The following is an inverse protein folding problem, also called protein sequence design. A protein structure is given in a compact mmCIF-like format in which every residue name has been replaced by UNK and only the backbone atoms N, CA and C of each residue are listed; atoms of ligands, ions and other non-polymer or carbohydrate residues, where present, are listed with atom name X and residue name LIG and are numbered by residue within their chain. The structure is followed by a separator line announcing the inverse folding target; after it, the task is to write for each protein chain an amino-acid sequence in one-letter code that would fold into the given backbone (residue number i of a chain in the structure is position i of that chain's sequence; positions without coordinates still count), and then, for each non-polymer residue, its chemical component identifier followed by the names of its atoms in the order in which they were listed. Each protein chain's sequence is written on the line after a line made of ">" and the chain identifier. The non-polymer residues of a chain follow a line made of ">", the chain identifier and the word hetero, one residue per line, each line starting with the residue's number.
data_IF_308379115515
#
_entry.id   IF_308379115515
#
_cell.length_a   1.000
_cell.length_b   1.000
_cell.length_c   1.000
_cell.angle_alpha   90.00
_cell.angle_beta   90.00
_cell.angle_gamma   90.00
#
_symmetry.space_group_name_H-M   'P 1'
#
loop_
_entity.id
_entity.type
_entity.pdbx_description
1 polymer ?
#
# COMPACT_ATOMS: atom_id res chain seq x y z
N UNK A 1 8.91 8.85 -11.94
CA UNK A 1 7.53 9.20 -11.43
C UNK A 1 7.51 10.93 -12.18
N UNK A 2 6.40 11.30 -12.71
CA UNK A 2 5.80 12.97 -13.32
C UNK A 2 5.81 13.58 -12.07
N UNK A 3 6.32 14.70 -11.79
CA UNK A 3 5.84 15.90 -11.07
C UNK A 3 4.65 15.84 -10.37
N UNK A 4 3.64 15.79 -10.83
CA UNK A 4 2.35 15.79 -10.66
C UNK A 4 1.61 15.29 -9.18
N UNK A 5 2.93 13.80 -9.11
CA UNK A 5 2.71 12.66 -7.80
C UNK A 5 3.73 12.63 -7.84
N UNK A 6 5.03 13.37 -7.40
CA UNK A 6 6.31 13.29 -6.59
C UNK A 6 6.20 13.97 -5.62
N UNK A 7 5.27 13.69 -3.92
CA UNK A 7 5.97 14.65 -2.84
C UNK A 7 7.55 14.96 -2.59
N UNK A 8 7.62 16.25 -2.08
CA UNK A 8 9.09 16.01 -1.71
C UNK A 8 10.31 15.42 -0.65
N UNK A 9 9.36 15.06 -0.11
CA UNK A 9 10.15 14.24 1.06
C UNK A 9 10.60 12.62 0.31
N UNK A 10 9.68 12.39 -0.46
CA UNK A 10 9.88 11.04 -1.36
C UNK A 10 10.69 11.28 -2.39
N UNK A 11 9.83 12.13 -3.56
CA UNK A 11 11.35 12.70 -4.28
C UNK A 11 12.87 12.76 -4.18
N UNK A 12 13.06 13.71 -3.02
CA UNK A 12 14.24 13.98 -2.68
C UNK A 12 14.99 12.71 -2.43
N UNK A 13 14.37 11.62 -2.00
CA UNK A 13 14.93 9.97 -1.90
C UNK A 13 16.01 9.85 -2.90
N UNK A 14 15.20 10.09 -4.21
CA UNK A 14 15.17 9.77 -5.72
C UNK A 14 15.99 10.49 -6.13
N UNK A 15 16.48 11.42 -5.97
CA UNK A 15 17.50 11.94 -6.91
C UNK A 15 19.09 11.87 -7.46
N UNK A 16 19.31 12.13 -8.01
CA UNK A 16 20.72 11.33 -8.66
C UNK A 16 21.45 12.95 -7.84
N UNK A 17 21.55 13.45 -7.22
CA UNK A 17 22.54 14.54 -6.19
C UNK A 17 22.14 13.00 -4.90
N UNK A 18 20.87 13.35 -4.22
CA UNK A 18 21.13 12.22 -2.94
C UNK A 18 21.62 11.17 -4.03
N UNK A 19 21.13 10.02 -4.53
CA UNK A 19 22.36 9.04 -4.96
C UNK A 19 23.51 8.48 -5.17
N UNK A 20 24.46 9.91 -5.76
CA UNK A 20 25.60 10.11 -5.74
C UNK A 20 26.21 10.31 -4.56
N UNK A 21 25.42 11.14 -3.53
CA UNK A 21 25.57 11.71 -2.03
C UNK A 21 25.55 10.35 -0.81
N UNK A 22 24.61 9.33 -1.50
CA UNK A 22 24.59 7.79 -0.42
C UNK A 22 25.76 7.13 -0.92
N UNK A 23 26.06 7.40 -2.18
CA UNK A 23 27.33 6.91 -2.87
C UNK A 23 28.94 7.00 -2.25
N UNK A 24 28.90 7.85 -2.47
CA UNK A 24 30.00 9.07 -1.66
C UNK A 24 30.03 8.58 -0.22
N UNK A 25 28.84 8.61 0.87
CA UNK A 25 28.77 7.99 1.97
C UNK A 25 28.83 6.49 1.88
N UNK A 26 29.22 6.05 1.21
CA UNK A 26 29.59 4.19 1.60
C UNK A 26 31.09 4.29 0.93
N UNK A 27 31.70 5.31 0.14
CA UNK A 27 32.99 4.71 -0.01
C UNK A 27 33.73 5.64 0.82
N UNK A 28 33.22 6.77 1.59
CA UNK A 28 33.67 7.61 3.04
C UNK A 28 34.07 6.30 3.84
N UNK A 29 32.88 5.58 4.01
CA UNK A 29 32.66 4.76 5.56
C UNK A 29 33.77 3.16 5.24
N UNK A 30 34.10 3.23 3.94
CA UNK A 30 35.19 1.83 3.09
C UNK A 30 36.11 2.49 3.80
N UNK A 31 36.78 3.91 3.26
CA UNK A 31 37.78 4.40 3.60
C UNK A 31 38.44 4.27 4.46
N UNK A 32 37.27 4.48 6.16
CA UNK A 32 37.06 4.63 7.06
C UNK A 32 37.63 3.25 7.35
N UNK A 33 37.02 2.52 7.44
CA UNK A 33 37.15 0.82 8.07
C UNK A 33 38.73 0.68 7.22
N UNK A 34 38.97 0.76 6.33
CA UNK A 34 40.11 0.41 5.59
C UNK A 34 41.77 1.12 7.03
N UNK A 35 41.21 2.62 6.77
CA UNK A 35 42.33 3.03 7.90
C UNK A 35 42.10 2.37 9.32
N UNK A 36 41.09 1.95 10.33
CA UNK A 36 41.16 1.13 11.04
C UNK A 36 41.86 -0.22 10.85
N UNK A 37 41.95 -0.48 9.56
CA UNK A 37 42.77 -1.82 9.48
C UNK A 37 44.48 -1.74 9.34
N UNK A 38 44.66 -0.02 8.61
CA UNK A 38 46.26 0.16 8.82
C UNK A 38 46.47 0.43 7.42
N UNK A 39 45.24 0.68 7.06
CA UNK A 39 45.55 0.67 4.82
C UNK A 39 45.59 1.71 4.41
N UNK A 40 44.50 2.90 4.88
CA UNK A 40 44.36 3.95 4.51
C UNK A 40 45.04 4.40 5.66
N UNK A 41 46.40 5.63 5.63
CA UNK A 41 47.07 6.54 6.46
C UNK A 41 45.71 7.38 7.32
N UNK A 42 46.10 7.67 8.51
CA UNK A 42 45.11 8.96 8.95
C UNK A 42 45.12 10.60 8.07
N UNK A 43 45.85 11.06 7.54
CA UNK A 43 46.43 12.45 6.45
C UNK A 43 45.21 12.20 5.38
N UNK A 44 45.25 10.88 4.92
CA UNK A 44 44.62 10.48 3.65
C UNK A 44 43.13 10.37 3.80
N UNK A 45 42.71 9.82 5.20
CA UNK A 45 41.40 9.53 5.48
C UNK A 45 40.72 11.49 5.74
N UNK A 46 41.68 12.08 6.45
CA UNK A 46 41.54 13.22 6.79
C UNK A 46 40.68 14.25 5.86
N UNK A 47 42.09 14.12 4.48
CA UNK A 47 41.56 14.47 2.95
C UNK A 47 40.51 14.06 2.12
N UNK A 48 40.00 12.85 2.45
CA UNK A 48 38.61 12.08 1.74
C UNK A 48 37.48 12.82 2.39
N UNK A 49 37.80 12.63 3.95
CA UNK A 49 36.65 13.13 4.34
C UNK A 49 36.09 14.91 4.52
N UNK A 50 37.35 15.29 4.64
CA UNK A 50 37.06 17.17 4.22
C UNK A 50 36.78 17.62 2.94
N UNK A 51 37.52 16.93 2.24
CA UNK A 51 37.30 17.53 0.75
C UNK A 51 36.89 16.71 -0.59
N UNK A 52 36.15 15.48 0.03
CA UNK A 52 35.36 14.23 -1.32
C UNK A 52 34.16 15.40 -1.30
N UNK A 53 34.05 15.35 -2.54
CA UNK A 53 32.70 16.49 -2.83
C UNK A 53 32.29 15.98 -4.92
N UNK A 54 31.48 16.44 -5.69
CA UNK A 54 30.98 16.19 -6.36
C UNK A 54 30.20 17.31 -7.21
N UNK A 55 30.18 17.47 -8.69
CA UNK A 55 28.97 18.23 -9.13
C UNK A 55 28.33 17.25 -10.12
N UNK A 56 27.27 17.26 -10.44
CA UNK A 56 26.40 16.39 -11.25
C UNK A 56 26.57 16.66 -12.52
N UNK A 57 26.82 18.16 -13.01
CA UNK A 57 27.23 18.56 -14.50
C UNK A 57 28.88 18.08 -14.76
N UNK A 58 29.31 18.20 -13.60
CA UNK A 58 31.30 16.98 -14.60
C UNK A 58 30.98 16.05 -13.90
N UNK A 59 29.84 14.87 -13.51
CA UNK A 59 30.25 13.99 -13.87
C UNK A 59 29.34 13.36 -15.04
N UNK A 60 28.60 14.12 -15.77
CA UNK A 60 27.93 13.82 -17.03
C UNK A 60 28.77 14.50 -18.14
N UNK A 61 29.18 15.37 -18.00
CA UNK A 61 30.38 15.64 -18.57
C UNK A 61 31.98 14.40 -18.68
N UNK A 62 32.24 14.23 -17.99
CA UNK A 62 33.14 12.95 -17.36
C UNK A 62 32.29 11.34 -18.21
N UNK A 63 31.06 10.96 -17.61
CA UNK A 63 30.39 9.81 -18.28
C UNK A 63 30.46 10.07 -19.92
N UNK A 64 30.33 11.44 -20.61
CA UNK A 64 29.84 11.41 -21.77
C UNK A 64 31.21 10.64 -22.62
N UNK A 65 32.35 10.76 -22.12
CA UNK A 65 33.64 10.05 -22.73
C UNK A 65 33.77 8.60 -22.22
N UNK A 66 33.64 8.59 -20.66
CA UNK A 66 34.18 6.87 -20.17
C UNK A 66 32.89 5.81 -20.69
N UNK A 67 31.46 6.45 -20.64
CA UNK A 67 30.22 5.53 -20.84
C UNK A 67 30.33 4.79 -19.81
N UNK A 68 30.71 5.11 -18.60
CA UNK A 68 30.64 4.47 -17.44
C UNK A 68 30.54 5.38 -16.34
N UNK A 69 29.07 5.38 -15.41
CA UNK A 69 28.21 6.18 -14.18
C UNK A 69 29.37 6.39 -13.22
N UNK A 70 29.62 4.84 -12.75
CA UNK A 70 30.81 4.89 -11.18
C UNK A 70 32.39 5.34 -11.59
N UNK A 71 32.47 5.13 -12.57
CA UNK A 71 33.95 5.98 -12.85
C UNK A 71 34.41 6.91 -13.01
N UNK A 72 32.52 7.90 -13.73
CA UNK A 72 32.97 9.54 -13.92
C UNK A 72 32.57 9.80 -12.55
N UNK A 73 31.56 9.38 -11.43
CA UNK A 73 31.70 9.69 -10.61
C UNK A 73 32.98 9.52 -9.47
N UNK A 74 33.66 8.59 -9.64
CA UNK A 74 34.60 8.33 -9.11
C UNK A 74 35.76 9.33 -9.25
N UNK A 75 36.23 9.47 -10.84
CA UNK A 75 36.77 10.60 -11.19
C UNK A 75 37.04 12.13 -10.66
N UNK A 76 35.55 12.47 -10.90
CA UNK A 76 35.14 13.65 -10.20
C UNK A 76 35.14 13.83 -8.55
N UNK A 77 34.84 12.79 -7.97
CA UNK A 77 35.63 12.72 -6.49
C UNK A 77 37.30 12.90 -6.40
N UNK A 78 37.87 12.43 -7.17
CA UNK A 78 39.28 12.61 -7.12
C UNK A 78 39.65 13.89 -7.22
N UNK A 79 39.02 14.57 -8.18
CA UNK A 79 39.32 16.32 -9.09
C UNK A 79 39.55 17.06 -7.32
N UNK A 80 38.39 16.52 -6.48
CA UNK A 80 38.66 17.51 -5.02
C UNK A 80 39.50 16.82 -4.31
N UNK A 81 39.44 15.72 -3.94
CA UNK A 81 40.55 14.55 -3.06
C UNK A 81 41.86 15.13 -3.41
N UNK A 82 42.08 15.20 -4.72
CA UNK A 82 43.59 14.84 -4.92
C UNK A 82 44.33 13.49 -4.47
N UNK A 83 45.37 13.52 -4.54
CA UNK A 83 46.55 12.39 -4.14
C UNK A 83 45.85 11.25 -3.14
N UNK A 84 45.31 11.57 -2.06
CA UNK A 84 44.24 10.68 -1.43
C UNK A 84 43.31 9.91 -1.96
N UNK A 85 42.88 10.02 -3.35
CA UNK A 85 41.92 9.60 -4.08
C UNK A 85 42.34 7.80 -4.41
N UNK A 86 43.47 7.68 -4.81
CA UNK A 86 43.87 6.46 -4.64
C UNK A 86 43.98 5.58 -3.69
N UNK A 87 42.87 5.74 -2.71
CA UNK A 87 42.44 5.02 -1.58
C UNK A 87 40.67 4.90 -1.72
N UNK A 88 40.18 5.80 -2.54
CA UNK A 88 38.71 5.64 -2.72
C UNK A 88 38.86 4.28 -3.99
N UNK A 89 37.67 3.58 -3.42
CA UNK A 89 36.96 2.73 -4.08
C UNK A 89 38.38 1.19 -4.67
N UNK A 90 39.48 0.95 -3.48
CA UNK A 90 40.28 0.05 -3.20
C UNK A 90 39.58 -1.05 -2.92
N UNK A 91 39.70 -1.76 -4.14
CA UNK A 91 39.39 -3.14 -3.76
C UNK A 91 37.87 -3.54 -4.14
N UNK A 92 36.97 -2.42 -4.35
CA UNK A 92 35.73 -2.81 -4.47
C UNK A 92 35.51 -2.53 -5.76
N UNK A 93 34.19 -3.21 -6.37
CA UNK A 93 33.34 -2.85 -7.40
C UNK A 93 32.32 -2.01 -7.48
N UNK A 94 31.81 -1.65 -8.18
CA UNK A 94 30.40 -0.63 -8.74
C UNK A 94 29.31 -1.02 -7.74
N UNK A 95 28.90 -2.21 -7.56
CA UNK A 95 28.18 -3.14 -7.04
C UNK A 95 28.22 -2.95 -5.67
N UNK A 96 29.73 -3.37 -5.10
CA UNK A 96 29.45 -2.75 -3.57
C UNK A 96 29.14 -1.18 -3.33
N UNK A 97 29.33 -0.63 -3.95
CA UNK A 97 28.50 0.97 -3.66
C UNK A 97 27.15 1.48 -4.37
N UNK A 98 26.79 0.63 -5.20
CA UNK A 98 25.89 1.24 -5.97
C UNK A 98 24.60 0.45 -4.80
N UNK A 99 24.54 -1.05 -5.05
CA UNK A 99 23.64 -2.19 -4.26
C UNK A 99 23.27 -1.48 -3.09
N UNK A 100 24.91 -1.34 -2.02
CA UNK A 100 24.23 -0.84 -0.63
C UNK A 100 23.72 0.57 -0.60
N UNK A 101 24.30 1.47 -1.63
CA UNK A 101 23.17 2.93 -1.59
C UNK A 101 22.09 2.34 -1.81
N UNK A 102 21.19 1.91 -3.19
CA UNK A 102 20.15 1.72 -3.48
C UNK A 102 19.39 0.95 -2.42
N UNK A 103 19.61 0.02 -1.59
CA UNK A 103 19.51 -0.72 -0.26
C UNK A 103 19.02 0.49 1.05
N UNK A 104 19.72 1.05 0.87
CA UNK A 104 19.81 2.71 1.95
C UNK A 104 18.80 3.09 1.53
N UNK A 105 18.95 3.54 0.19
CA UNK A 105 17.41 4.81 -0.42
C UNK A 105 16.08 3.59 -0.14
N UNK A 106 16.24 2.71 -0.50
CA UNK A 106 15.01 1.71 -0.67
C UNK A 106 14.47 1.42 1.19
N UNK A 107 15.17 1.75 2.10
CA UNK A 107 15.25 1.50 3.18
C UNK A 107 14.14 2.85 3.32
N UNK A 108 15.21 4.02 3.75
CA UNK A 108 14.27 5.14 3.76
C UNK A 108 12.89 5.56 3.08
N UNK A 109 12.93 5.29 1.62
CA UNK A 109 11.45 5.36 1.10
C UNK A 109 10.57 4.05 1.76
N UNK A 110 11.09 3.22 2.74
CA UNK A 110 9.73 2.37 3.33
C UNK A 110 9.62 2.50 4.64
N UNK A 111 10.56 3.50 5.30
CA UNK A 111 10.45 3.97 6.36
C UNK A 111 9.11 5.28 6.37
N UNK A 112 9.14 6.16 5.06
CA UNK A 112 8.59 7.20 4.67
C UNK A 112 6.71 6.57 4.16
N UNK A 113 6.85 5.52 3.54
CA UNK A 113 5.26 4.61 3.65
C UNK A 113 4.56 4.12 4.71
N UNK A 114 6.03 3.57 5.39
CA UNK A 114 5.45 3.12 6.65
C UNK A 114 4.80 3.88 7.49
N UNK A 115 5.39 5.36 7.88
CA UNK A 115 4.60 6.48 8.17
C UNK A 115 2.97 6.60 8.14
N UNK A 116 3.14 6.95 6.75
CA UNK A 116 2.08 7.07 6.17
C UNK A 116 0.87 5.75 6.37
N UNK A 117 1.39 4.69 5.91
CA UNK A 117 0.86 3.55 6.29
C UNK A 117 0.19 3.44 7.74
N UNK A 118 0.77 3.82 8.52
CA UNK A 118 0.41 3.89 10.15
C UNK A 118 -0.82 4.90 10.27
N UNK A 119 -0.63 5.91 9.67
CA UNK A 119 -1.28 7.10 10.24
C UNK A 119 -2.88 6.77 9.57
N UNK A 120 -2.63 6.02 7.49
CA UNK A 120 -4.08 5.89 7.69
C UNK A 120 -4.92 5.04 8.24
N UNK A 121 -3.89 3.62 8.67
CA UNK A 121 -4.66 2.48 9.53
C UNK A 121 -5.33 3.26 11.25
N UNK A 122 -4.51 4.72 11.44
CA UNK A 122 -5.33 5.17 12.54
C UNK A 122 -6.84 5.65 11.93
N UNK A 123 -6.62 6.83 11.06
CA UNK A 123 -7.64 7.21 10.40
C UNK A 123 -9.21 6.14 10.09
N UNK A 124 -8.64 5.13 9.47
CA UNK A 124 -9.74 3.95 9.43
C UNK A 124 -10.52 3.68 11.10
N UNK A 125 -9.34 3.57 12.13
CA UNK A 125 -10.04 3.09 13.17
C UNK A 125 -11.10 3.96 13.86
N UNK A 126 -10.46 5.17 13.58
CA UNK A 126 -11.28 6.37 13.83
C UNK A 126 -12.36 6.68 13.34
N UNK A 127 -12.52 6.18 11.72
CA UNK A 127 -13.84 6.50 11.23
C UNK A 127 -14.52 5.07 11.10
N UNK A 128 -14.36 3.77 11.74
CA UNK A 128 -14.93 2.61 12.46
C UNK A 128 -15.44 2.98 13.32
N UNK A 129 -14.99 3.47 14.87
CA UNK A 129 -15.89 3.88 15.74
C UNK A 129 -16.49 4.62 15.29
N UNK A 130 -16.28 6.28 14.68
CA UNK A 130 -17.27 7.11 14.22
C UNK A 130 -18.46 6.74 13.64
N UNK A 131 -18.44 5.62 12.62
CA UNK A 131 -19.75 4.65 12.05
C UNK A 131 -20.53 3.84 12.91
N UNK A 132 -19.43 3.34 14.05
CA UNK A 132 -19.83 1.99 14.41
C UNK A 132 -21.46 1.44 14.36
N UNK A 133 -22.27 2.24 14.55
CA UNK A 133 -23.71 1.82 14.61
C UNK A 133 -24.71 2.75 13.30
N UNK A 134 -23.47 3.00 12.63
CA UNK A 134 -24.63 3.53 11.17
C UNK A 134 -25.12 2.07 10.24
N UNK A 135 -26.64 2.02 10.45
CA UNK A 135 -26.83 1.12 9.66
C UNK A 135 -26.90 1.21 8.42
N UNK A 136 -26.81 0.41 7.61
CA UNK A 136 -26.42 0.28 5.88
C UNK A 136 -26.80 -0.66 5.40
N UNK A 137 -27.22 -1.23 4.27
CA UNK A 137 -27.70 -2.75 3.89
C UNK A 137 -25.83 -3.19 2.93
N UNK A 138 -25.86 -4.44 3.13
CA UNK A 138 -24.49 -5.55 2.39
C UNK A 138 -25.10 -5.76 1.59
N UNK A 139 -24.43 -5.69 0.46
CA UNK A 139 -24.62 -6.18 -1.17
C UNK A 139 -23.59 -7.13 -0.80
N UNK A 140 -24.28 -8.48 -1.50
CA UNK A 140 -23.23 -9.48 -2.55
C UNK A 140 -23.46 -9.24 -3.84
N UNK A 141 -23.06 -9.90 -5.01
CA UNK A 141 -23.17 -9.72 -6.03
C UNK A 141 -23.60 -8.34 -6.61
N UNK A 142 -23.60 -7.18 -5.72
CA UNK A 142 -24.32 -5.91 -6.22
C UNK A 142 -25.68 -6.31 -5.69
N UNK A 143 -26.51 -7.16 -5.42
CA UNK A 143 -27.59 -7.01 -4.21
C UNK A 143 -27.60 -7.05 -3.15
N UNK A 144 -28.97 -6.22 -2.43
CA UNK A 144 -29.16 -6.63 -1.14
C UNK A 144 -29.23 -7.78 -0.41
N UNK A 145 -28.76 -7.90 0.68
CA UNK A 145 -28.53 -9.16 1.26
C UNK A 145 -28.46 -9.22 2.55
N UNK A 146 -28.17 -8.62 3.59
CA UNK A 146 -28.64 -8.29 5.32
C UNK A 146 -27.97 -6.99 5.92
N UNK A 147 -28.51 -6.38 6.72
CA UNK A 147 -27.95 -4.94 7.30
C UNK A 147 -27.00 -5.70 7.80
N UNK A 148 -25.94 -4.43 7.92
CA UNK A 148 -24.48 -4.54 8.21
C UNK A 148 -24.41 -2.50 8.71
N UNK A 149 -23.72 -2.51 9.47
CA UNK A 149 -22.92 -1.08 9.77
C UNK A 149 -22.37 -0.54 8.76
N UNK A 150 -21.68 0.72 8.92
CA UNK A 150 -20.78 1.58 7.52
C UNK A 150 -19.13 1.14 8.54
N UNK A 151 -19.17 1.44 9.80
CA UNK A 151 -18.19 1.03 10.56
C UNK A 151 -17.33 -0.31 10.43
N UNK A 152 -18.22 -1.37 10.01
CA UNK A 152 -17.83 -2.43 10.41
C UNK A 152 -16.57 -2.60 8.28
N UNK A 153 -17.17 -1.42 7.57
CA UNK A 153 -16.38 -1.79 6.20
C UNK A 153 -14.83 -0.90 6.91
N UNK A 154 -14.83 -0.17 7.57
CA UNK A 154 -13.48 0.83 7.94
C UNK A 154 -12.71 -0.46 8.88
N UNK A 155 -13.52 -1.09 9.61
CA UNK A 155 -12.93 -2.10 10.83
C UNK A 155 -12.33 -2.76 9.77
N UNK A 156 -12.84 -3.67 8.65
CA UNK A 156 -12.37 -4.63 8.01
C UNK A 156 -11.04 -4.11 7.07
N UNK A 157 -11.22 -3.18 6.65
CA UNK A 157 -10.08 -2.51 6.05
C UNK A 157 -8.82 -1.75 6.76
N UNK A 158 -9.10 -1.78 8.02
CA UNK A 158 -8.48 -1.41 8.87
C UNK A 158 -7.42 -2.46 9.41
N UNK A 159 -8.09 -4.03 9.69
CA UNK A 159 -6.82 -5.04 9.60
C UNK A 159 -6.67 -5.39 8.12
N UNK A 160 -6.85 -5.13 7.22
CA UNK A 160 -6.19 -5.23 6.20
C UNK A 160 -4.92 -4.45 6.14
N UNK A 161 -4.85 -3.34 6.43
CA UNK A 161 -3.79 -2.00 6.39
C UNK A 161 -3.03 -2.84 7.67
N UNK A 162 -3.22 -3.22 8.46
CA UNK A 162 -2.96 -3.88 9.90
C UNK A 162 -1.46 -4.94 9.17
N UNK A 163 -2.46 -5.81 8.39
CA UNK A 163 -1.20 -6.84 7.73
C UNK A 163 -0.54 -6.46 6.49
N UNK A 164 -1.04 -5.70 6.33
CA UNK A 164 0.43 -4.34 5.35
C UNK A 164 0.98 -3.88 5.95
N UNK A 165 0.77 -2.83 6.97
CA UNK A 165 2.44 -2.68 8.20
C UNK A 165 2.80 -4.14 8.41
N UNK A 166 3.14 -5.06 8.67
CA UNK A 166 3.61 -6.07 9.10
C UNK A 166 4.33 -7.04 7.90
N UNK A 167 3.52 -6.61 6.39
CA UNK A 167 4.27 -6.71 5.36
C UNK A 167 5.53 -5.87 4.93
N UNK A 168 5.52 -4.47 4.86
CA UNK A 168 6.31 -3.79 4.57
C UNK A 168 6.93 -3.76 5.68
N UNK A 169 7.20 -4.22 7.07
CA UNK A 169 8.57 -4.35 8.07
C UNK A 169 8.92 -5.32 7.73
N UNK A 170 8.17 -6.42 7.10
CA UNK A 170 8.92 -7.55 7.05
C UNK A 170 9.54 -7.61 5.58
N UNK A 171 9.44 -6.70 4.16
CA UNK A 171 9.96 -6.30 3.20
C UNK A 171 11.18 -4.99 3.21
N UNK A 172 10.85 -4.36 3.89
CA UNK A 172 11.69 -3.05 4.48
C UNK A 172 13.07 -3.92 5.10
N UNK A 173 12.88 -4.80 5.98
CA UNK A 173 14.07 -5.56 6.89
C UNK A 173 15.06 -6.52 6.05
N UNK A 174 13.69 -7.30 4.91
CA UNK A 174 14.77 -7.86 3.84
C UNK A 174 15.51 -6.75 2.90
N UNK A 175 15.28 -5.58 2.59
CA UNK A 175 16.18 -4.41 1.75
C UNK A 175 17.20 -4.02 2.96
N UNK A 176 16.91 -4.02 3.94
CA UNK A 176 18.16 -3.50 5.00
C UNK A 176 19.32 -4.21 5.15
N UNK A 177 19.89 -3.86 4.19
CA UNK A 177 21.28 -5.14 3.94
C UNK A 177 22.56 -4.16 3.10
N UNK A 178 23.73 -4.93 3.21
CA UNK A 178 24.64 -4.21 2.47
C UNK A 178 25.55 -5.20 2.27
N UNK A 179 26.53 -5.38 0.86
CA UNK A 179 27.08 -5.83 0.49
C UNK A 179 28.65 -5.01 -0.21
N UNK A 180 29.46 -5.24 0.72
CA UNK A 180 30.78 -4.81 -0.20
C UNK A 180 31.76 -6.08 0.04
N UNK A 181 31.71 -7.43 -0.68
CA UNK A 181 32.53 -8.25 -1.09
C UNK A 181 33.22 -8.58 -2.37
N UNK A 182 33.18 -7.44 -3.12
CA UNK A 182 34.20 -7.50 -4.49
C UNK A 182 33.46 -7.97 -5.51
N UNK A 183 33.74 -8.13 -6.68
CA UNK A 183 33.35 -8.36 -7.99
C UNK A 183 32.46 -9.71 -8.23
N UNK A 184 32.79 -10.76 -7.22
CA UNK A 184 32.20 -12.06 -7.15
C UNK A 184 31.63 -12.40 -5.65
N UNK A 185 31.53 -11.72 -5.10
CA UNK A 185 31.30 -12.18 -3.27
C UNK A 185 32.47 -12.44 -2.69
N UNK A 186 33.32 -12.82 -2.89
CA UNK A 186 34.68 -13.57 -2.36
C UNK A 186 35.50 -12.59 -1.72
N UNK A 187 35.22 -11.78 -1.54
CA UNK A 187 36.27 -10.60 -0.56
C UNK A 187 38.04 -10.95 -0.93
N UNK A 188 38.33 -11.23 -2.55
CA UNK A 188 39.61 -11.40 -2.71
C UNK A 188 40.35 -10.29 -2.71
N UNK A 189 39.91 -9.09 -2.36
CA UNK A 189 40.67 -7.80 -2.34
C UNK A 189 40.40 -6.52 -1.42
N UNK A 190 39.54 -7.29 -0.51
CA UNK A 190 39.10 -6.35 0.88
C UNK A 190 38.54 -7.09 1.75
N UNK A 191 38.73 -6.87 3.29
CA UNK A 191 38.41 -7.47 4.39
C UNK A 191 36.90 -7.45 4.51
N UNK A 192 36.43 -8.38 5.13
CA UNK A 192 35.04 -8.85 5.52
C UNK A 192 34.86 -7.52 6.37
N UNK A 193 36.35 -7.15 7.43
CA UNK A 193 35.66 -5.99 8.17
C UNK A 193 35.02 -4.52 7.44
N UNK A 194 35.66 -4.17 6.36
CA UNK A 194 35.06 -3.01 5.48
C UNK A 194 33.29 -3.33 5.44
N UNK A 195 32.56 -4.59 5.41
CA UNK A 195 31.50 -4.25 5.00
C UNK A 195 30.71 -4.33 5.99
N UNK A 196 31.03 -4.84 7.00
CA UNK A 196 30.46 -5.31 8.17
C UNK A 196 30.67 -3.83 8.85
N UNK A 197 31.86 -2.95 8.88
CA UNK A 197 31.64 -1.42 9.39
C UNK A 197 30.84 -0.61 8.71
N UNK A 198 31.06 -0.99 7.40
CA UNK A 198 29.97 0.34 6.23
C UNK A 198 28.44 0.09 6.70
N UNK A 199 28.11 -1.40 6.68
CA UNK A 199 26.64 -1.70 7.37
C UNK A 199 26.38 -1.31 8.03
N UNK A 200 27.20 -1.32 9.58
CA UNK A 200 27.03 -0.82 10.48
C UNK A 200 26.36 0.77 10.68
N UNK A 201 27.38 1.15 10.10
CA UNK A 201 27.29 3.03 9.79
C UNK A 201 26.02 3.05 9.79
N UNK A 202 25.89 2.56 8.32
CA UNK A 202 24.29 2.39 7.87
C UNK A 202 23.18 2.24 8.26
N UNK A 203 23.38 1.69 9.49
CA UNK A 203 22.29 0.62 10.11
C UNK A 203 21.25 -0.40 9.35
N UNK A 204 22.26 -1.09 8.25
CA UNK A 204 21.69 -2.14 7.27
C UNK A 204 22.82 -4.17 7.82
N UNK A 205 22.63 -4.30 8.03
CA UNK A 205 22.95 -5.76 8.03
C UNK A 205 24.03 -6.61 6.30
N UNK A 206 25.24 -6.92 7.10
CA UNK A 206 25.88 -7.31 5.77
C UNK A 206 24.83 -8.66 5.25
N UNK A 207 25.14 -8.41 3.96
CA UNK A 207 24.50 -9.95 3.54
C UNK A 207 25.44 -11.28 3.78
N UNK A 208 24.63 -12.19 3.78
CA UNK A 208 25.40 -13.57 4.48
C UNK A 208 26.01 -14.09 2.80
N UNK A 209 25.88 -13.59 1.97
CA UNK A 209 26.38 -14.10 0.47
C UNK A 209 25.79 -13.47 0.11
N UNK A 210 26.89 -12.98 -1.54
CA UNK A 210 26.49 -12.35 -2.85
C UNK A 210 27.22 -13.01 -3.65
N UNK A 211 26.64 -12.51 -5.29
CA UNK A 211 27.77 -12.30 -5.96
C UNK A 211 28.42 -11.19 -6.32
N UNK A 212 28.24 -10.97 -7.65
CA UNK A 212 28.48 -9.00 -7.43
C UNK A 212 27.89 -8.37 -7.24
N UNK A 213 26.48 -9.01 -7.08
CA UNK A 213 25.07 -8.36 -6.50
C UNK A 213 24.84 -8.58 -5.20
N UNK A 214 23.85 -8.03 -4.66
CA UNK A 214 22.54 -8.26 -3.79
C UNK A 214 21.64 -8.77 -4.37
N UNK A 215 21.27 -10.37 -3.97
CA UNK A 215 20.19 -11.04 -4.64
C UNK A 215 18.72 -9.95 -4.54
N UNK A 216 18.22 -10.67 -6.27
CA UNK A 216 16.94 -9.55 -6.42
C UNK A 216 15.42 -9.92 -6.15
N UNK A 217 15.48 -11.33 -5.64
CA UNK A 217 14.39 -11.81 -4.74
C UNK A 217 14.39 -10.85 -3.73
N UNK A 218 15.48 -10.14 -3.51
CA UNK A 218 14.56 -9.40 -1.95
C UNK A 218 14.07 -7.94 -2.56
N UNK A 219 14.31 -7.57 -3.93
CA UNK A 219 13.97 -6.25 -4.40
C UNK A 219 12.67 -6.77 -5.23
N UNK A 220 12.34 -8.19 -5.70
CA UNK A 220 10.92 -8.18 -5.88
C UNK A 220 10.14 -8.32 -4.89
N UNK A 221 10.83 -9.39 -3.44
CA UNK A 221 9.43 -9.01 -2.36
C UNK A 221 9.13 -7.60 -1.77
N UNK A 222 10.08 -6.57 -1.88
CA UNK A 222 9.84 -5.61 -1.89
C UNK A 222 8.65 -4.72 -2.47
N UNK A 223 8.94 -4.97 -3.81
CA UNK A 223 7.89 -4.77 -5.09
C UNK A 223 6.57 -5.48 -4.80
N UNK A 224 6.79 -6.34 -4.69
CA UNK A 224 5.47 -7.29 -4.56
C UNK A 224 4.62 -6.74 -3.39
N UNK A 225 5.24 -6.30 -2.10
CA UNK A 225 4.58 -6.14 -1.10
C UNK A 225 3.53 -4.30 -1.59
N UNK A 226 4.74 -3.91 -1.95
CA UNK A 226 4.05 -2.71 -2.69
C UNK A 226 2.79 -2.87 -3.61
N UNK A 227 3.12 -3.75 -4.35
CA UNK A 227 1.82 -3.97 -5.30
C UNK A 227 0.29 -4.50 -4.49
N UNK A 228 0.59 -5.10 -3.56
CA UNK A 228 -0.19 -5.87 -2.61
C UNK A 228 -0.98 -4.24 -1.83
N UNK A 229 -0.36 -3.68 -1.11
CA UNK A 229 -0.87 -2.45 -0.55
C UNK A 229 -1.46 -1.55 -1.31
N UNK A 230 -0.97 -1.03 -3.27
CA UNK A 230 -1.77 -0.58 -3.68
C UNK A 230 -3.11 -1.36 -4.27
N UNK A 231 -2.85 -2.91 -4.34
CA UNK A 231 -4.45 -3.25 -4.52
C UNK A 231 -5.07 -3.57 -3.41
N UNK A 232 -4.78 -3.18 -1.83
CA UNK A 232 -5.71 -2.80 -1.22
C UNK A 232 -6.44 -1.30 -1.25
N UNK A 233 -5.53 -0.62 -1.43
CA UNK A 233 -6.41 0.55 -1.55
C UNK A 233 -6.65 0.74 -2.73
N UNK A 234 -6.71 0.18 -3.96
CA UNK A 234 -7.61 0.15 -4.86
C UNK A 234 -8.72 -0.33 -4.70
N UNK A 235 -9.20 -1.79 -3.85
CA UNK A 235 -10.02 -2.40 -3.60
C UNK A 235 -11.03 -1.41 -3.12
N UNK A 236 -10.49 -0.42 -1.86
CA UNK A 236 -11.07 0.48 -0.68
C UNK A 236 -11.41 1.65 -1.82
N UNK A 237 -10.98 2.13 -2.58
CA UNK A 237 -11.20 3.17 -3.69
C UNK A 237 -12.39 2.55 -4.62
N UNK A 238 -12.56 1.43 -4.83
CA UNK A 238 -13.62 0.96 -5.67
C UNK A 238 -15.07 0.32 -4.99
N UNK A 239 -14.89 0.31 -3.98
CA UNK A 239 -15.89 0.50 -2.69
C UNK A 239 -16.90 1.76 -2.51
N UNK A 240 -15.65 3.03 -2.66
CA UNK A 240 -16.07 4.42 -2.78
C UNK A 240 -16.48 4.94 -3.41
N UNK A 241 -15.90 4.12 -4.67
CA UNK A 241 -16.67 4.70 -6.04
C UNK A 241 -18.18 4.28 -6.29
N UNK A 242 -18.12 2.72 -6.11
CA UNK A 242 -19.46 2.34 -5.91
C UNK A 242 -20.67 3.14 -4.55
N UNK A 243 -20.45 3.42 -4.11
CA UNK A 243 -21.20 4.00 -2.56
C UNK A 243 -21.46 5.53 -3.08
N UNK A 244 -20.41 5.94 -4.50
CA UNK A 244 -20.88 7.58 -4.51
C UNK A 244 -22.05 7.54 -5.93
N UNK A 245 -22.39 6.28 -6.69
CA UNK A 245 -22.78 6.24 -7.68
C UNK A 245 -24.16 7.16 -7.21
N UNK A 246 -25.02 7.60 -8.47
CA UNK A 246 -26.05 8.44 -8.42
C UNK A 246 -27.18 7.82 -7.86
N UNK A 247 -27.39 6.12 -7.88
CA UNK A 247 -28.53 5.01 -7.99
C UNK A 247 -28.06 4.72 -6.70
N UNK A 248 -27.08 4.56 -5.53
CA UNK A 248 -27.16 4.47 -4.42
C UNK A 248 -26.85 5.81 -3.38
N UNK A 249 -25.59 6.64 -3.84
CA UNK A 249 -25.36 7.93 -3.22
C UNK A 249 -25.01 7.87 -1.52
N UNK A 250 -24.75 7.00 -0.80
CA UNK A 250 -23.96 6.20 0.64
C UNK A 250 -23.15 7.12 1.36
N UNK A 251 -22.10 7.41 0.12
CA UNK A 251 -21.01 7.78 0.85
C UNK A 251 -20.05 9.04 -0.77
N UNK A 252 -19.24 9.73 -0.35
CA UNK A 252 -18.91 10.55 -1.62
C UNK A 252 -17.93 11.29 -1.21
N UNK A 253 -16.72 11.23 -1.86
CA UNK A 253 -15.56 12.11 -1.76
C UNK A 253 -15.72 13.31 -1.38
N UNK A 254 -14.72 13.85 -0.52
CA UNK A 254 -15.58 15.76 -0.34
C UNK A 254 -14.87 16.52 -0.86
N UNK A 255 -15.64 17.33 -1.35
CA UNK A 255 -15.45 18.06 -2.25
C UNK A 255 -15.36 19.90 -1.90
N UNK A 256 -14.06 20.53 -2.05
CA UNK A 256 -13.67 21.28 -1.66
C UNK A 256 -14.28 22.91 -1.71
N UNK A 257 -14.58 23.74 -1.27
CA UNK A 257 -14.92 24.67 -1.61
C UNK A 257 -14.31 25.55 -3.60
N UNK A 258 -14.89 25.76 -4.15
CA UNK A 258 -14.14 26.04 -5.30
C UNK A 258 -13.94 25.19 -6.03
N UNK A 259 -13.78 24.00 -6.00
CA UNK A 259 -13.67 22.97 -6.70
C UNK A 259 -14.54 22.40 -7.77
N UNK A 260 -13.93 22.00 -9.11
CA UNK A 260 -15.14 21.99 -10.22
C UNK A 260 -15.15 20.08 -10.43
N UNK A 261 -15.68 19.65 -10.38
CA UNK A 261 -16.05 18.34 -10.54
C UNK A 261 -16.08 17.88 -12.33
N UNK A 262 -16.49 18.46 -12.98
CA UNK A 262 -16.90 18.34 -14.70
C UNK A 262 -16.68 19.89 -15.25
N UNK A 263 -16.01 19.90 -16.42
CA UNK A 263 -16.06 21.02 -17.31
C UNK A 263 -17.17 21.33 -17.49
N UNK A 264 -18.60 20.20 -18.23
CA UNK A 264 -19.73 20.07 -19.15
C UNK A 264 -20.71 20.58 -17.39
N UNK A 265 -20.73 19.65 -16.45
CA UNK A 265 -22.03 19.88 -15.50
C UNK A 265 -21.80 20.16 -14.20
N UNK A 266 -22.10 21.53 -13.97
CA UNK A 266 -21.47 22.38 -12.97
C UNK A 266 -21.96 20.95 -11.25
N UNK A 267 -22.78 20.82 -11.50
CA UNK A 267 -23.47 19.49 -10.54
C UNK A 267 -22.72 18.53 -10.00
N UNK A 268 -21.47 18.03 -11.14
CA UNK A 268 -21.46 16.85 -11.00
C UNK A 268 -19.94 16.36 -10.50
N UNK A 269 -20.27 15.68 -9.55
CA UNK A 269 -19.36 15.41 -8.13
C UNK A 269 -18.90 14.37 -8.93
N UNK A 270 -17.41 13.79 -9.30
CA UNK A 270 -16.66 12.88 -9.76
C UNK A 270 -15.74 12.13 -8.59
N UNK A 271 -15.70 10.66 -8.51
CA UNK A 271 -14.40 10.36 -7.65
C UNK A 271 -13.50 10.05 -8.21
N UNK A 272 -12.69 11.29 -8.07
CA UNK A 272 -11.76 11.72 -9.55
C UNK A 272 -10.40 11.11 -8.54
N UNK A 273 -10.41 11.21 -7.79
CA UNK A 273 -9.21 10.49 -6.06
C UNK A 273 -8.91 9.04 -6.47
N UNK A 274 -10.23 8.82 -6.12
CA UNK A 274 -10.30 7.20 -5.87
C UNK A 274 -10.12 6.62 -7.38
N UNK A 275 -10.73 7.52 -8.71
CA UNK A 275 -9.97 6.59 -9.69
C UNK A 275 -8.96 6.75 -10.03
N UNK A 276 -8.45 7.92 -9.60
CA UNK A 276 -6.65 7.64 -9.66
C UNK A 276 -6.08 6.96 -8.92
N UNK A 277 -6.43 6.43 -7.67
CA UNK A 277 -6.10 5.43 -6.80
C UNK A 277 -5.87 4.28 -7.61
N UNK A 278 -7.46 3.59 -8.29
CA UNK A 278 -7.41 2.38 -8.96
C UNK A 278 -6.75 2.42 -9.95
N UNK A 279 -6.17 3.87 -11.00
CA UNK A 279 -4.94 3.93 -12.09
C UNK A 279 -3.78 3.08 -11.69
N UNK A 280 -3.43 4.29 -10.44
CA UNK A 280 -2.19 3.82 -10.06
C UNK A 280 -1.63 2.57 -9.38
N UNK A 281 -2.59 2.33 -8.89
CA UNK A 281 -2.51 0.77 -8.50
C UNK A 281 -1.98 -0.04 -9.63
N UNK A 282 -2.54 -0.05 -11.05
CA UNK A 282 -2.00 -0.71 -12.00
C UNK A 282 -0.71 -1.06 -12.16
N UNK A 283 -0.28 0.63 -11.85
CA UNK A 283 1.17 0.98 -12.38
C UNK A 283 2.26 -0.05 -11.38
N UNK A 284 1.57 -0.33 -9.78
CA UNK A 284 2.46 -0.78 -9.03
C UNK A 284 2.77 -2.65 -9.43
N UNK A 285 1.41 -2.74 -9.81
CA UNK A 285 1.28 -4.46 -10.22
C UNK A 285 2.19 -4.42 -11.43
N UNK A 286 1.81 -4.16 -12.47
CA UNK A 286 3.51 -4.06 -13.48
C UNK A 286 4.37 -4.04 -12.97
N UNK A 287 5.07 -2.92 -12.09
CA UNK A 287 6.37 -2.65 -11.56
C UNK A 287 7.15 -4.30 -10.96
N UNK A 288 5.78 -4.32 -10.03
CA UNK A 288 6.00 -5.70 -9.74
C UNK A 288 6.28 -6.66 -10.07
N UNK A 289 5.72 -7.04 -11.50
CA UNK A 289 6.08 -7.78 -12.59
C UNK A 289 7.69 -8.15 -12.94
N UNK A 290 7.80 -6.55 -13.24
CA UNK A 290 8.94 -5.95 -13.46
C UNK A 290 10.47 -6.87 -13.18
N UNK A 291 10.03 -6.21 -11.68
CA UNK A 291 11.28 -6.82 -10.37
C UNK A 291 11.00 -8.45 -10.16
N UNK A 292 10.02 -8.98 -10.30
CA UNK A 292 10.12 -10.78 -10.59
C UNK A 292 11.22 -11.23 -11.62
N UNK A 293 11.37 -10.65 -13.01
CA UNK A 293 11.97 -10.55 -13.91
C UNK A 293 13.08 -10.65 -13.79
N UNK A 294 13.59 -9.69 -12.83
CA UNK A 294 14.80 -9.06 -12.70
C UNK A 294 15.73 -10.39 -11.99
N UNK A 295 15.19 -11.00 -11.06
CA UNK A 295 15.33 -11.99 -9.84
C UNK A 295 16.62 -13.50 -10.97
N UNK A 296 16.19 -13.37 -12.04
CA UNK A 296 16.68 -14.38 -13.35
C UNK A 296 17.94 -13.35 -13.74
N UNK A 297 19.72 -13.75 -13.18
CA UNK A 297 20.39 -12.98 -14.26
C UNK A 297 21.33 -14.50 -14.54
N UNK A 298 22.82 -13.85 -15.49
CA UNK A 298 23.25 -14.37 -15.39
C UNK A 298 24.74 -14.43 -14.72
N UNK A 299 25.18 -15.88 -14.40
CA UNK A 299 26.61 -16.42 -14.21
C UNK A 299 26.27 -15.09 -12.02
N UNK A 300 27.27 -14.64 -12.03
CA UNK A 300 27.49 -13.76 -10.87
C UNK A 300 26.48 -12.56 -11.28
N UNK A 301 26.55 -12.40 -11.86
CA UNK A 301 25.76 -10.82 -12.58
C UNK A 301 25.77 -10.73 -13.81
N UNK A 302 24.13 -10.48 -14.98
CA UNK A 302 24.39 -9.09 -15.94
C UNK A 302 24.25 -8.08 -15.51
N UNK A 303 23.64 -6.97 -16.44
CA UNK A 303 23.62 -5.42 -16.60
C UNK A 303 22.46 -5.76 -16.64
N UNK A 304 20.75 -6.46 -17.05
CA UNK A 304 19.82 -6.51 -17.42
C UNK A 304 18.84 -5.90 -16.02
N UNK A 305 18.94 -5.92 -15.03
CA UNK A 305 18.27 -5.35 -13.91
C UNK A 305 18.52 -4.29 -13.79
N UNK A 306 19.69 -3.44 -13.84
CA UNK A 306 19.69 -2.03 -13.90
C UNK A 306 19.16 -0.83 -14.62
N UNK A 307 18.31 -1.37 -15.47
CA UNK A 307 17.46 -0.19 -16.43
C UNK A 307 16.64 -0.55 -16.21
N UNK A 308 16.09 -1.57 -15.56
CA UNK A 308 14.71 -1.39 -14.91
C UNK A 308 14.07 -0.92 -13.49
N UNK A 309 15.39 -1.51 -12.63
CA UNK A 309 15.59 -1.30 -11.10
C UNK A 309 15.72 0.59 -11.11
N UNK A 310 16.20 1.14 -11.78
CA UNK A 310 16.07 2.88 -11.85
C UNK A 310 15.11 3.55 -12.25
N UNK A 311 14.34 2.91 -12.68
CA UNK A 311 12.80 2.95 -13.12
C UNK A 311 11.63 2.61 -12.34
N UNK A 312 12.08 1.14 -11.83
CA UNK A 312 10.34 0.83 -10.98
C UNK A 312 10.36 1.25 -9.18
N UNK A 313 11.58 1.21 -8.97
CA UNK A 313 11.93 1.72 -7.71
C UNK A 313 11.37 2.59 -6.76
N UNK A 314 11.98 3.61 -7.76
CA UNK A 314 11.73 5.48 -7.62
C UNK A 314 10.41 5.71 -7.66
N UNK A 315 9.55 4.94 -9.16
CA UNK A 315 8.28 5.32 -9.75
C UNK A 315 7.29 4.49 -8.53
N UNK A 316 7.72 3.14 -8.05
CA UNK A 316 6.36 2.66 -7.46
C UNK A 316 6.59 3.29 -5.75
N UNK A 317 7.52 3.32 -5.04
CA UNK A 317 7.91 4.40 -4.26
C UNK A 317 6.69 5.65 -4.08
N UNK A 318 7.15 6.34 -5.21
CA UNK A 318 6.78 7.60 -5.36
C UNK A 318 4.84 7.51 -5.44
N UNK A 319 4.86 6.67 -6.14
CA UNK A 319 3.36 6.27 -6.74
C UNK A 319 2.52 6.06 -5.55
N UNK A 320 3.11 4.95 -4.50
CA UNK A 320 2.44 4.77 -3.12
C UNK A 320 2.55 5.63 -2.10
N UNK A 321 3.49 6.54 -2.02
CA UNK A 321 3.69 7.46 -1.06
C UNK A 321 2.06 8.46 -1.69
N UNK A 322 2.44 8.77 -2.87
CA UNK A 322 1.14 9.52 -3.27
C UNK A 322 -0.13 9.13 -3.20
N UNK A 323 -0.48 8.01 -3.27
CA UNK A 323 -1.47 7.25 -2.93
C UNK A 323 -2.16 7.54 -1.98
N UNK A 324 -1.34 6.50 -0.96
CA UNK A 324 -1.31 6.85 0.67
C UNK A 324 -1.66 8.46 1.18
N UNK A 325 -1.06 9.69 0.77
CA UNK A 325 -1.25 10.90 1.09
C UNK A 325 -2.78 11.37 0.87
N UNK A 326 -3.42 10.92 -0.53
CA UNK A 326 -4.28 11.41 -0.85
C UNK A 326 -5.75 10.49 -0.58
N UNK A 327 -5.16 9.23 -0.63
CA UNK A 327 -6.76 8.57 0.00
C UNK A 327 -6.96 8.51 1.78
N UNK A 328 -5.61 8.82 2.11
CA UNK A 328 -5.86 9.27 3.87
C UNK A 328 -6.75 10.40 3.90
N UNK A 329 -6.48 11.39 2.87
CA UNK A 329 -7.08 12.66 3.06
C UNK A 329 -8.51 11.90 2.68
N UNK A 330 -9.61 11.40 1.62
CA UNK A 330 -10.31 10.86 1.30
C UNK A 330 -10.80 10.30 2.49
N UNK A 331 -10.57 9.16 2.97
CA UNK A 331 -11.52 8.79 3.97
C UNK A 331 -11.62 9.57 5.35
N UNK A 332 -10.08 10.22 5.72
CA UNK A 332 -10.40 11.13 7.02
C UNK A 332 -11.97 12.27 6.36
N UNK A 333 -11.69 13.00 5.27
CA UNK A 333 -12.94 13.77 5.06
C UNK A 333 -14.17 13.77 4.43
N UNK A 334 -14.69 12.14 4.00
CA UNK A 334 -15.59 11.22 3.51
C UNK A 334 -16.64 11.64 4.15
N UNK A 335 -17.95 12.44 2.98
CA UNK A 335 -18.98 12.79 3.40
C UNK A 335 -19.51 11.28 3.12
N UNK A 336 -20.35 10.93 4.10
CA UNK A 336 -21.47 9.91 4.52
C UNK A 336 -22.91 10.65 4.46
N UNK A 337 -23.77 9.81 3.92
CA UNK A 337 -25.06 9.75 4.42
C UNK A 337 -26.14 8.81 4.76
N UNK A 338 -26.11 8.56 6.30
CA UNK A 338 -26.90 7.72 6.46
C UNK A 338 -28.41 7.41 6.49
N UNK A 339 -28.67 8.64 6.26
CA UNK A 339 -30.95 8.82 5.67
C UNK A 339 -30.16 8.07 4.26
N UNK A 340 -29.63 8.10 3.35
CA UNK A 340 -29.98 7.73 2.01
C UNK A 340 -29.50 5.65 1.96
N UNK A 341 -28.44 5.93 3.14
CA UNK A 341 -28.11 4.04 3.36
C UNK A 341 -29.35 3.76 4.07
N UNK A 342 -30.06 3.85 4.66
CA UNK A 342 -31.69 3.88 5.40
C UNK A 342 -32.64 3.18 4.09
N UNK A 343 -33.03 4.75 3.42
CA UNK A 343 -33.40 4.24 2.49
C UNK A 343 -33.38 3.35 1.58
N UNK A 344 -31.95 3.11 1.12
CA UNK A 344 -31.74 2.14 -0.05
C UNK A 344 -31.72 0.97 0.56
N UNK A 345 -31.73 0.05 1.91
CA UNK A 345 -32.16 -0.24 2.85
C UNK A 345 -33.33 -1.00 2.61
N UNK A 346 -34.70 -0.36 2.61
CA UNK A 346 -35.58 -0.23 2.34
C UNK A 346 -36.37 -0.22 1.33
N UNK A 347 -35.32 0.02 -0.28
CA UNK A 347 -35.63 -0.10 -1.62
C UNK A 347 -36.15 -1.41 -1.86
N UNK A 348 -36.41 -2.72 -1.20
CA UNK A 348 -36.48 -3.84 -1.96
C UNK A 348 -38.02 -4.11 -1.14
N UNK A 349 -38.41 -3.11 0.02
CA UNK A 349 -39.56 -2.73 0.60
C UNK A 349 -39.77 -4.25 1.51
N UNK A 350 -38.96 -4.23 2.36
CA UNK A 350 -38.59 -5.80 3.36
C UNK A 350 -38.30 -6.65 3.14
N UNK A 351 -37.93 -7.13 1.73
CA UNK A 351 -37.74 -8.56 0.85
C UNK A 351 -36.10 -8.90 1.67
N UNK A 352 -34.85 -8.24 2.83
CA UNK A 352 -34.28 -8.60 2.88
C UNK A 352 -34.20 -9.09 4.61
N UNK A 353 -35.58 -9.26 4.87
CA UNK A 353 -36.21 -9.41 6.54
C UNK A 353 -36.72 -10.97 6.19
N UNK A 354 -36.72 -11.51 4.17
CA UNK A 354 -37.04 -12.83 4.43
C UNK A 354 -36.89 -14.10 4.74
N UNK A 355 -35.11 -13.93 5.57
CA UNK A 355 -34.38 -15.32 6.12
C UNK A 355 -34.96 -15.03 7.73
N UNK A 356 -35.16 -13.58 8.13
CA UNK A 356 -35.37 -13.90 9.28
C UNK A 356 -36.68 -14.84 9.62
N UNK A 357 -37.89 -14.74 8.54
CA UNK A 357 -39.13 -15.10 8.63
C UNK A 357 -39.02 -16.37 8.23
N UNK A 358 -37.98 -17.08 7.49
CA UNK A 358 -37.67 -18.48 7.32
C UNK A 358 -37.05 -18.98 9.12
N UNK A 359 -36.28 -18.45 9.07
CA UNK A 359 -35.86 -18.94 10.38
C UNK A 359 -37.11 -18.94 11.49
N UNK A 360 -37.59 -17.85 11.84
CA UNK A 360 -39.19 -18.05 12.67
C UNK A 360 -39.80 -19.27 12.79
N UNK A 361 -40.55 -19.37 11.33
CA UNK A 361 -41.22 -20.42 10.70
C UNK A 361 -40.20 -21.82 11.21
N UNK A 362 -39.38 -21.59 10.91
CA UNK A 362 -38.48 -23.24 11.39
C UNK A 362 -38.03 -23.36 12.99
N UNK A 363 -38.47 -22.39 13.90
CA UNK A 363 -37.64 -22.05 14.95
C UNK A 363 -39.28 -22.70 15.53
N UNK A 364 -40.45 -22.51 15.01
CA UNK A 364 -42.25 -22.84 15.21
C UNK A 364 -42.06 -24.41 14.93
N UNK A 365 -41.36 -24.68 14.50
CA UNK A 365 -41.65 -25.86 13.77
C UNK A 365 -42.26 -26.64 12.84
N UNK A 366 -42.66 -25.53 11.71
CA UNK A 366 -41.98 -25.50 10.24
C UNK A 366 -41.25 -26.47 9.47
N UNK A 367 -41.92 -27.39 8.56
CA UNK A 367 -40.37 -27.60 8.04
C UNK A 367 -39.71 -27.00 6.74
N UNK A 368 -38.77 -27.32 6.91
CA UNK A 368 -37.65 -25.81 6.07
C UNK A 368 -38.33 -25.79 4.82
N UNK A 369 -38.27 -26.35 4.16
CA UNK A 369 -38.92 -26.40 2.56
C UNK A 369 -40.82 -25.92 2.76
N UNK A 370 -41.37 -26.18 3.73
CA UNK A 370 -42.32 -25.34 3.72
C UNK A 370 -42.28 -23.90 3.99
N UNK A 371 -41.36 -23.77 5.16
CA UNK A 371 -41.51 -22.35 5.44
C UNK A 371 -40.92 -21.52 4.33
N UNK A 372 -39.65 -22.17 3.61
CA UNK A 372 -39.18 -21.93 2.21
C UNK A 372 -39.89 -21.47 1.08
N UNK A 373 -41.11 -22.11 0.88
CA UNK A 373 -42.40 -22.21 -0.36
C UNK A 373 -42.66 -20.57 0.46
N UNK A 374 -43.53 -20.63 1.30
CA UNK A 374 -44.34 -19.79 1.72
C UNK A 374 -43.77 -18.19 1.56
N UNK A 375 -42.73 -18.53 2.54
CA UNK A 375 -41.93 -17.16 2.25
C UNK A 375 -41.65 -16.49 0.94
N UNK A 376 -41.33 -17.34 0.07
CA UNK A 376 -40.70 -17.18 -1.38
C UNK A 376 -42.05 -16.68 -2.12
N UNK A 377 -43.13 -17.32 -2.03
CA UNK A 377 -44.47 -17.07 -2.99
C UNK A 377 -45.15 -15.14 -2.80
N UNK A 378 -44.90 -14.93 -1.56
CA UNK A 378 -44.34 -13.96 -0.96
C UNK A 378 -43.94 -12.98 -1.36
N UNK A 379 -42.26 -13.07 -1.10
CA UNK A 379 -41.08 -12.45 -1.42
C UNK A 379 -41.76 -12.48 -3.20
N UNK A 380 -42.47 -12.76 -3.92
CA UNK A 380 -41.99 -13.55 -5.51
C UNK A 380 -43.65 -12.28 -5.79
N UNK A 381 -44.42 -12.28 -4.65
CA UNK A 381 -45.31 -11.21 -4.87
C UNK A 381 -45.14 -9.85 -4.99
N UNK A 382 -43.83 -9.50 -3.87
CA UNK A 382 -43.27 -8.39 -3.75
C UNK A 382 -42.51 -8.06 -5.13
N UNK A 383 -41.69 -8.99 -5.84
CA UNK A 383 -40.78 -8.64 -6.46
C UNK A 383 -41.31 -8.12 -8.09
N UNK A 384 -42.57 -9.22 -8.20
CA UNK A 384 -43.63 -9.35 -9.51
C UNK A 384 -44.24 -8.50 -9.77
N UNK A 385 -45.12 -7.91 -9.22
CA UNK A 385 -46.22 -7.58 -8.80
C UNK A 385 -46.50 -6.14 -8.29
N UNK A 386 -45.10 -6.18 -7.10
CA UNK A 386 -44.77 -4.77 -6.30
C UNK A 386 -45.58 -4.44 -4.94
N UNK A 387 -46.35 -5.43 -4.67
CA UNK A 387 -47.58 -5.99 -3.44
C UNK A 387 -46.45 -5.74 -1.97
N UNK A 388 -46.92 -5.37 -1.06
CA UNK A 388 -46.25 -5.06 0.19
C UNK A 388 -45.95 -6.65 0.87
N UNK A 389 -44.51 -6.63 0.96
CA UNK A 389 -43.69 -8.12 1.44
C UNK A 389 -44.50 -8.09 3.05
N UNK A 390 -44.46 -7.17 3.78
CA UNK A 390 -44.84 -7.20 5.52
C UNK A 390 -46.45 -7.49 4.95
N UNK A 391 -46.90 -6.69 4.45
CA UNK A 391 -48.63 -6.79 4.52
C UNK A 391 -49.08 -8.58 3.85
N UNK A 392 -48.35 -8.98 2.57
CA UNK A 392 -48.45 -10.30 2.44
C UNK A 392 -48.39 -11.06 3.41
N UNK A 393 -47.29 -11.07 4.16
CA UNK A 393 -46.84 -12.21 5.28
C UNK A 393 -47.81 -12.20 6.05
N UNK A 394 -48.44 -10.97 6.65
CA UNK A 394 -49.15 -10.95 7.83
C UNK A 394 -50.57 -11.40 7.14
N UNK A 395 -50.85 -11.17 5.84
CA UNK A 395 -51.85 -11.71 5.54
C UNK A 395 -52.09 -13.33 5.68
N UNK A 396 -51.17 -13.76 5.22
CA UNK A 396 -50.91 -15.36 4.91
C UNK A 396 -51.33 -16.26 5.66
N UNK A 397 -52.65 -17.10 5.31
CA UNK A 397 -52.98 -17.80 6.49
C UNK A 397 -51.98 -19.13 6.74
N UNK A 398 -51.41 -19.80 6.19
CA UNK A 398 -49.82 -20.85 6.47
C UNK A 398 -49.09 -20.21 7.91
N UNK A 399 -48.43 -18.74 7.41
CA UNK A 399 -47.67 -18.34 8.31
C UNK A 399 -48.37 -17.62 9.52
N UNK A 400 -49.50 -16.99 9.34
CA UNK A 400 -50.71 -16.69 10.63
C UNK A 400 -50.88 -18.24 11.61
N UNK A 401 -50.46 -19.67 11.03
CA UNK A 401 -50.88 -20.38 11.58
C UNK A 401 -49.47 -20.56 12.70
N UNK A 402 -48.63 -19.95 12.69
CA UNK A 402 -47.02 -20.55 13.50
C UNK A 402 -46.71 -19.11 14.34
N UNK A 403 -46.75 -18.19 13.39
CA UNK A 403 -46.16 -16.55 13.90
C UNK A 403 -47.69 -15.45 14.56
N UNK A 404 -47.14 -15.32 15.47
CA UNK A 404 -48.37 -13.91 15.91
C UNK A 404 -47.60 -12.77 15.01
N UNK A 405 -48.93 -11.13 14.35
CA UNK A 405 -48.13 -10.58 14.35
C UNK A 405 -47.50 -9.87 15.01
N UNK A 406 -47.05 -10.07 16.30
CA UNK A 406 -45.90 -9.23 17.17
C UNK A 406 -44.46 -10.30 16.66
N UNK A 407 -44.83 -11.38 16.44
CA UNK A 407 -43.39 -12.33 16.22
C UNK A 407 -43.19 -11.96 14.61
N UNK A 408 -44.12 -11.34 13.89
CA UNK A 408 -43.82 -11.38 12.51
C UNK A 408 -43.38 -9.64 12.56
N UNK A 409 -43.79 -8.66 13.38
CA UNK A 409 -43.14 -7.48 12.94
C UNK A 409 -41.79 -7.71 14.13
N UNK A 410 -41.39 -8.51 14.86
CA UNK A 410 -39.88 -8.77 15.14
C UNK A 410 -39.19 -9.42 14.07
N UNK A 411 -39.19 -9.88 13.11
CA UNK A 411 -38.56 -10.41 12.31
C UNK A 411 -38.63 -9.09 10.74
N UNK A 412 -38.98 -8.35 11.00
CA UNK A 412 -38.70 -6.61 10.43
C UNK A 412 -37.92 -5.67 10.73
N UNK A 413 -37.23 -6.14 11.94
CA UNK A 413 -36.55 -5.34 12.44
C UNK A 413 -35.21 -5.85 12.74
N UNK A 414 -34.36 -4.46 12.21
CA UNK A 414 -32.82 -4.99 11.63
C UNK A 414 -31.94 -5.06 13.40
N UNK A 415 -32.67 -4.52 14.22
CA UNK A 415 -31.73 -4.55 15.38
C UNK A 415 -31.15 -6.08 16.10
N UNK A 416 -31.72 -6.72 15.73
CA UNK A 416 -31.45 -8.06 16.31
C UNK A 416 -30.01 -9.00 15.21
N UNK A 417 -30.39 -8.31 13.89
CA UNK A 417 -29.21 -8.60 13.08
C UNK A 417 -27.70 -8.26 13.45
N UNK A 418 -27.68 -6.96 14.04
CA UNK A 418 -26.86 -6.25 14.46
C UNK A 418 -26.15 -6.19 15.61
N UNK A 419 -26.42 -7.24 17.01
CA UNK A 419 -26.67 -7.37 17.95
C UNK A 419 -25.13 -7.80 18.70
N UNK A 420 -24.64 -8.34 17.17
CA UNK A 420 -22.99 -8.91 17.38
C UNK A 420 -21.97 -7.60 17.37
N UNK A 421 -22.70 -6.62 16.92
CA UNK A 421 -21.31 -5.51 16.20
C UNK A 421 -20.75 -4.93 17.52
N UNK A 422 -20.87 -4.78 18.42
CA UNK A 422 -19.93 -4.42 19.75
C UNK A 422 -18.87 -5.86 20.17
N UNK A 423 -19.44 -7.07 20.31
CA UNK A 423 -18.14 -7.94 20.15
C UNK A 423 -17.43 -8.05 19.11
N UNK A 424 -18.01 -7.34 17.47
CA UNK A 424 -17.05 -7.36 16.57
C UNK A 424 -16.10 -6.42 16.85
N UNK A 425 -16.35 -5.27 17.31
CA UNK A 425 -15.49 -4.13 17.48
C UNK A 425 -14.42 -3.98 18.78
N UNK A 426 -14.79 -5.03 19.52
CA UNK A 426 -14.42 -5.20 20.96
C UNK A 426 -12.68 -6.18 20.87
N UNK A 427 -12.74 -7.25 19.74
CA UNK A 427 -12.09 -8.03 18.87
C UNK A 427 -11.15 -6.56 18.42
N UNK A 428 -11.21 -5.61 18.08
CA UNK A 428 -10.10 -4.91 17.54
C UNK A 428 -9.58 -3.85 18.87
N UNK A 429 -10.27 -3.59 19.80
CA UNK A 429 -10.25 -2.31 21.16
C UNK A 429 -11.00 -1.53 20.76
N UNK A 430 -11.79 -1.18 20.06
CA UNK A 430 -12.90 -0.50 19.78
C UNK A 430 -14.28 -0.46 20.45
#
# INVERSE_FOLDING_TARGET
>A
MIDRYTHPEMGNIWTLENEFRTMLKVEILACEAMNKLGIVPDEALKDIQTKADFRLDRIKEIEAVTNHDVIAFLTNVAEYVGDASKYIHKGLTSSDVKDTALCYMTVQSADLIMRHLVNFHEILRRRAAEFKYTVMIGRTHGIHAEPMTFGMKFLLWSAEIERNIERLKQAREMMAVGKLSGAVGTYSNIDPFVEKYVCEKLELTPVRLATQVIQRDRHAHFMTTLAIIGSSLDKMATEIRNLQRTDIREAEEYFAPGQKGSSAMPHKRNPITCEKVSGMARLLRGYAVAALEDVTLWHERDISHSSVERVILPDATIALDHMLRKFSNIIDKLLVYPDAMIANMNKTGGLIFSQNLLIALVTKGVLREDAYKWVQRNAMARWLQGADFKTNVEADPDIKNYLTDEEVEHCFDPKPMLRHVDEIFARFGL
#
